data_IF_188302127088
#
_entry.id   IF_188302127088
#
_cell.length_a   1.000
_cell.length_b   1.000
_cell.length_c   1.000
_cell.angle_alpha   90.00
_cell.angle_beta   90.00
_cell.angle_gamma   90.00
#
_symmetry.space_group_name_H-M   'P 1'
#
loop_
_entity.id
_entity.type
_entity.pdbx_description
1 polymer ?
#
# COMPACT_ATOMS: atom_id res chain seq x y z
N UNK A 1 -8.74 23.46 -30.07
CA UNK A 1 -7.56 24.20 -30.32
C UNK A 1 -6.41 23.63 -29.92
N UNK A 2 -5.48 23.12 -30.70
CA UNK A 2 -4.80 22.26 -30.45
C UNK A 2 -3.89 22.86 -28.83
N UNK A 3 -3.61 21.74 -28.12
CA UNK A 3 -3.01 21.39 -27.10
C UNK A 3 -2.08 20.30 -26.89
N UNK A 4 -0.86 20.18 -27.86
CA UNK A 4 0.02 19.09 -27.95
C UNK A 4 1.10 20.02 -28.33
N UNK A 5 1.53 20.64 -26.97
CA UNK A 5 3.02 21.03 -26.77
C UNK A 5 3.70 21.00 -25.40
N UNK A 6 2.39 21.07 -24.22
CA UNK A 6 2.94 20.84 -22.97
C UNK A 6 3.46 19.20 -22.54
N UNK A 7 2.94 18.65 -23.18
CA UNK A 7 3.77 16.90 -22.92
C UNK A 7 4.94 16.96 -23.28
N UNK A 8 5.68 18.47 -23.36
CA UNK A 8 7.43 18.77 -24.47
C UNK A 8 7.60 19.46 -23.16
N UNK A 9 7.24 20.32 -22.20
CA UNK A 9 7.76 21.16 -21.31
C UNK A 9 7.60 20.67 -19.77
N UNK A 10 6.70 19.07 -19.44
CA UNK A 10 6.81 18.47 -18.33
C UNK A 10 7.91 17.70 -18.20
N UNK A 11 8.22 17.32 -19.31
CA UNK A 11 8.95 16.23 -19.52
C UNK A 11 10.80 16.71 -19.71
N UNK A 12 10.54 18.14 -20.07
CA UNK A 12 11.47 18.90 -19.31
C UNK A 12 11.93 19.32 -17.67
N UNK A 13 10.91 19.01 -16.85
CA UNK A 13 10.85 18.77 -15.97
C UNK A 13 11.67 17.75 -14.87
N UNK A 14 11.50 16.54 -16.06
CA UNK A 14 12.11 15.24 -15.69
C UNK A 14 13.50 15.38 -15.61
N UNK A 15 14.20 16.00 -16.14
CA UNK A 15 15.56 16.78 -16.71
C UNK A 15 16.21 17.08 -15.36
N UNK A 16 15.90 17.99 -14.68
CA UNK A 16 16.68 18.85 -13.46
C UNK A 16 16.54 18.79 -12.26
N UNK A 17 15.86 17.62 -11.96
CA UNK A 17 15.55 17.36 -10.25
C UNK A 17 15.85 15.58 -10.03
N UNK A 18 16.84 15.63 -11.32
CA UNK A 18 17.87 14.26 -10.70
C UNK A 18 18.62 15.05 -9.99
N UNK A 19 18.69 16.00 -9.08
CA UNK A 19 19.36 16.51 -8.07
C UNK A 19 20.08 15.57 -7.73
N UNK A 20 21.05 14.84 -8.67
CA UNK A 20 21.99 14.44 -8.43
C UNK A 20 22.59 13.69 -7.79
N UNK A 21 22.61 13.74 -6.33
CA UNK A 21 22.98 12.76 -5.60
C UNK A 21 22.22 12.31 -4.23
N UNK A 22 20.74 12.07 -4.44
CA UNK A 22 19.66 12.00 -2.89
C UNK A 22 19.86 10.39 -2.44
N UNK A 23 20.47 9.46 -3.05
CA UNK A 23 20.92 8.31 -1.93
C UNK A 23 21.78 8.46 -1.01
N UNK A 24 21.76 10.60 -0.95
CA UNK A 24 22.81 10.46 0.45
C UNK A 24 22.27 10.02 1.57
N UNK A 25 22.64 8.71 1.63
CA UNK A 25 22.66 8.22 3.26
C UNK A 25 22.17 9.47 4.13
N UNK A 26 22.01 9.62 4.90
CA UNK A 26 22.04 10.26 6.49
C UNK A 26 22.49 9.06 7.11
N UNK A 27 22.80 7.79 7.08
CA UNK A 27 22.97 6.41 7.53
C UNK A 27 24.74 6.51 6.69
N UNK A 28 25.62 7.03 7.31
CA UNK A 28 26.98 6.11 6.05
C UNK A 28 26.95 4.65 7.22
N UNK A 29 26.61 4.20 6.24
CA UNK A 29 26.56 2.71 6.58
C UNK A 29 27.55 2.22 6.53
N UNK A 30 28.79 2.17 7.48
CA UNK A 30 30.19 1.42 7.25
C UNK A 30 30.25 -0.09 7.01
N UNK A 31 30.00 -0.50 6.25
CA UNK A 31 29.86 -1.87 5.21
C UNK A 31 30.83 -3.01 6.46
N UNK A 32 31.78 -2.34 7.54
CA UNK A 32 32.76 -3.19 8.82
C UNK A 32 31.58 -3.25 9.63
N UNK A 33 30.92 -1.79 9.72
CA UNK A 33 30.08 -1.88 11.06
C UNK A 33 28.58 -3.33 11.55
N UNK A 34 28.48 -3.48 9.99
CA UNK A 34 27.08 -4.54 10.02
C UNK A 34 27.98 -5.38 9.15
N UNK A 35 28.68 -6.03 9.41
CA UNK A 35 29.50 -7.37 9.33
C UNK A 35 29.26 -8.49 9.98
N UNK A 36 28.62 -8.32 11.32
CA UNK A 36 28.10 -8.98 12.21
C UNK A 36 26.50 -9.79 11.63
N UNK A 37 26.00 -8.54 11.15
CA UNK A 37 24.39 -8.65 11.24
C UNK A 37 24.22 -9.59 9.17
N UNK A 38 25.27 -9.65 8.30
CA UNK A 38 25.42 -10.25 7.05
C UNK A 38 26.10 -11.60 7.20
N UNK A 39 26.68 -11.93 8.50
CA UNK A 39 27.08 -13.33 8.94
C UNK A 39 26.16 -14.19 9.72
N UNK A 40 24.96 -13.85 10.45
CA UNK A 40 23.45 -13.50 10.57
C UNK A 40 22.92 -14.31 9.55
N UNK A 41 22.80 -13.53 8.80
CA UNK A 41 22.06 -13.83 7.02
C UNK A 41 22.83 -14.85 6.37
N UNK A 42 23.73 -15.15 6.52
CA UNK A 42 24.34 -16.43 5.71
C UNK A 42 23.72 -17.73 6.30
N UNK A 43 24.00 -18.08 7.72
CA UNK A 43 23.65 -19.42 8.54
C UNK A 43 21.90 -19.37 7.87
N UNK A 44 21.66 -20.04 7.08
CA UNK A 44 20.32 -21.28 7.19
C UNK A 44 19.55 -21.58 8.18
N UNK A 45 20.04 -21.99 9.01
CA UNK A 45 19.97 -22.39 10.21
C UNK A 45 19.23 -21.11 11.03
N UNK A 46 18.21 -21.00 10.52
CA UNK A 46 16.73 -20.48 11.38
C UNK A 46 16.75 -20.99 12.31
N UNK A 47 16.90 -20.05 13.82
CA UNK A 47 16.33 -20.51 15.36
C UNK A 47 17.55 -20.72 16.21
N UNK A 48 18.97 -20.03 15.90
CA UNK A 48 20.20 -20.52 16.68
C UNK A 48 21.11 -19.17 16.90
N UNK A 49 20.72 -18.20 16.83
CA UNK A 49 22.18 -16.98 16.67
C UNK A 49 21.33 -16.10 17.77
N UNK A 50 21.68 -15.54 18.90
CA UNK A 50 21.61 -14.38 19.14
C UNK A 50 22.08 -13.38 18.49
N UNK A 51 20.70 -12.58 17.63
CA UNK A 51 20.36 -11.80 16.91
C UNK A 51 20.50 -10.33 17.80
N UNK A 52 20.06 -10.71 18.98
CA UNK A 52 20.03 -9.77 19.72
C UNK A 52 20.64 -8.51 20.07
N UNK A 53 21.85 -8.54 19.21
CA UNK A 53 22.61 -6.99 19.23
C UNK A 53 23.02 -6.69 17.46
N UNK A 54 22.05 -7.08 16.35
CA UNK A 54 22.03 -6.88 14.95
C UNK A 54 22.00 -5.45 15.03
N UNK A 55 22.47 -4.36 14.60
CA UNK A 55 22.86 -2.75 14.95
C UNK A 55 21.78 -2.25 13.72
N UNK A 56 21.34 -3.56 12.76
CA UNK A 56 20.25 -3.39 11.58
C UNK A 56 18.70 -2.98 12.02
N UNK A 57 18.83 -4.55 13.04
CA UNK A 57 17.90 -4.73 13.56
C UNK A 57 17.43 -3.58 15.05
N UNK A 58 18.24 -3.22 15.67
CA UNK A 58 17.80 -2.19 16.65
C UNK A 58 18.10 -0.77 15.75
N UNK A 59 18.72 -0.11 14.61
CA UNK A 59 17.43 0.65 13.89
C UNK A 59 16.14 0.40 13.74
N UNK A 60 15.52 -0.04 12.76
CA UNK A 60 14.91 -1.01 12.25
C UNK A 60 13.60 -0.76 13.13
N UNK A 61 13.77 -1.11 14.69
CA UNK A 61 13.40 -1.40 15.73
C UNK A 61 12.91 -0.14 16.71
N UNK A 62 13.66 0.70 16.18
CA UNK A 62 13.25 2.67 16.66
C UNK A 62 13.19 3.33 15.46
N UNK A 63 12.51 2.90 14.33
CA UNK A 63 11.76 3.79 13.32
C UNK A 63 10.74 4.72 14.03
N UNK A 64 10.46 5.26 13.18
CA UNK A 64 9.25 5.84 13.95
C UNK A 64 8.12 5.91 12.82
N UNK A 65 7.07 4.80 13.55
CA UNK A 65 5.60 4.83 12.16
C UNK A 65 4.29 5.06 13.17
N UNK A 66 3.65 6.06 12.74
CA UNK A 66 2.31 6.10 13.33
C UNK A 66 1.56 5.04 13.63
N UNK A 67 0.72 4.86 14.50
CA UNK A 67 -0.09 3.56 14.81
C UNK A 67 -1.07 3.95 13.85
N UNK A 68 -2.13 2.90 13.59
CA UNK A 68 -2.96 3.01 12.49
C UNK A 68 -4.11 3.87 12.77
N UNK A 69 -4.33 4.10 13.96
CA UNK A 69 -5.05 4.99 14.74
C UNK A 69 -4.77 6.68 14.20
N UNK A 70 -3.43 7.27 15.09
CA UNK A 70 -3.02 8.20 14.42
C UNK A 70 -2.90 8.32 13.01
N UNK A 71 -2.44 7.14 11.81
CA UNK A 71 -2.58 7.32 10.63
C UNK A 71 -3.71 7.47 9.74
N UNK A 72 -5.15 6.85 10.84
CA UNK A 72 -6.24 7.66 10.54
C UNK A 72 -6.53 8.91 10.77
N UNK A 73 -5.89 9.54 11.92
CA UNK A 73 -6.24 11.01 12.41
C UNK A 73 -5.70 11.97 11.08
N UNK A 74 -4.08 11.70 10.95
CA UNK A 74 -4.01 12.51 9.85
C UNK A 74 -4.86 12.51 8.67
N UNK A 75 -5.19 11.35 8.58
CA UNK A 75 -6.09 11.20 6.72
C UNK A 75 -7.46 11.77 6.95
N UNK A 76 -8.17 11.87 8.61
CA UNK A 76 -9.37 12.62 8.71
C UNK A 76 -9.29 13.70 8.77
N UNK A 77 -7.94 14.05 9.96
CA UNK A 77 -8.15 15.70 10.20
C UNK A 77 -7.34 16.81 9.59
N UNK A 78 -6.07 16.13 8.76
CA UNK A 78 -5.65 16.80 7.86
C UNK A 78 -5.88 16.79 6.56
N UNK A 79 -6.62 15.98 5.83
CA UNK A 79 -7.38 15.56 4.70
C UNK A 79 -6.03 15.22 3.69
N UNK A 80 -4.71 14.13 4.72
CA UNK A 80 -3.89 13.82 3.98
C UNK A 80 -4.27 12.45 2.90
N UNK A 81 -3.16 12.59 1.79
CA UNK A 81 -3.31 11.49 1.22
C UNK A 81 -2.62 10.18 1.66
N UNK A 82 -2.38 9.46 1.21
CA UNK A 82 -1.62 8.43 1.55
C UNK A 82 -0.58 7.16 0.16
N UNK A 83 0.41 6.66 0.24
CA UNK A 83 0.69 5.76 -0.42
C UNK A 83 1.47 4.88 0.76
N UNK A 84 0.82 3.50 0.12
CA UNK A 84 1.55 2.77 1.60
C UNK A 84 2.37 1.35 0.43
N UNK A 85 3.62 1.21 1.44
CA UNK A 85 4.45 0.11 1.07
C UNK A 85 4.84 -0.90 1.82
N UNK A 86 4.07 -2.07 1.52
CA UNK A 86 4.14 -3.72 1.68
C UNK A 86 5.47 -4.57 1.19
N UNK A 87 5.71 -5.60 1.70
CA UNK A 87 6.41 -6.45 1.42
C UNK A 87 6.36 -6.35 0.04
N UNK A 88 5.70 -6.14 -0.83
CA UNK A 88 5.94 -6.26 -2.20
C UNK A 88 6.15 -5.17 -2.71
N UNK A 89 5.85 -3.96 -2.38
CA UNK A 89 6.87 -2.69 -2.86
C UNK A 89 7.63 -2.56 -2.66
N UNK A 90 8.41 -2.79 -1.22
CA UNK A 90 9.83 -2.65 -1.24
C UNK A 90 10.45 -4.30 -2.03
N UNK A 91 9.69 -5.41 -1.89
CA UNK A 91 10.35 -6.45 -3.29
C UNK A 91 10.59 -5.67 -4.76
N UNK A 92 9.41 -4.96 -5.04
CA UNK A 92 9.87 -4.60 -6.34
C UNK A 92 10.98 -3.52 -6.81
N UNK A 93 11.13 -2.32 -5.20
CA UNK A 93 12.31 -1.54 -5.46
C UNK A 93 13.37 -2.48 -4.88
N UNK A 94 13.41 -3.56 -4.30
CA UNK A 94 14.79 -4.13 -4.66
C UNK A 94 14.91 -5.30 -6.05
N UNK A 95 14.29 -4.52 -7.07
CA UNK A 95 14.54 -5.50 -8.35
C UNK A 95 13.99 -7.22 -8.05
N UNK A 96 12.54 -7.50 -7.07
CA UNK A 96 12.42 -8.77 -7.17
C UNK A 96 11.02 -8.79 -7.65
N UNK A 97 10.45 -10.06 -8.33
CA UNK A 97 8.48 -10.06 -8.90
C UNK A 97 8.06 -10.59 -7.24
N UNK A 98 6.70 -10.14 -7.75
CA UNK A 98 5.29 -10.47 -7.03
C UNK A 98 4.76 -11.36 -7.94
N UNK A 99 3.39 -12.26 -7.22
CA UNK A 99 2.26 -12.68 -7.54
C UNK A 99 1.48 -11.58 -8.69
N UNK A 100 1.14 -10.97 -8.86
CA UNK A 100 0.05 -10.06 -9.50
C UNK A 100 0.29 -9.23 -10.31
N UNK A 101 1.72 -9.20 -10.46
CA UNK A 101 2.44 -7.41 -11.10
C UNK A 101 3.85 -8.39 -11.59
N UNK A 102 3.91 -7.97 -12.87
CA UNK A 102 5.14 -8.38 -13.46
C UNK A 102 6.33 -7.59 -13.06
N UNK A 103 7.65 -8.11 -13.32
CA UNK A 103 8.37 -7.35 -12.97
C UNK A 103 8.33 -5.72 -14.28
N UNK A 104 8.80 -4.53 -13.44
CA UNK A 104 8.76 -3.57 -14.19
C UNK A 104 9.36 -2.94 -13.87
N UNK A 105 10.45 -2.01 -14.60
CA UNK A 105 11.63 -1.12 -14.22
C UNK A 105 11.10 0.07 -14.14
N UNK A 106 10.02 0.52 -14.55
CA UNK A 106 9.76 2.14 -14.74
C UNK A 106 8.62 1.78 -13.68
N UNK A 107 7.86 0.82 -12.88
CA UNK A 107 7.37 0.32 -11.35
C UNK A 107 8.52 0.57 -10.35
N UNK A 108 9.87 -0.16 -10.31
CA UNK A 108 10.56 -0.28 -9.67
C UNK A 108 11.11 1.48 -9.22
N UNK A 109 11.62 2.12 -10.57
CA UNK A 109 11.76 3.30 -10.87
C UNK A 109 11.02 4.26 -9.60
N UNK A 110 9.81 4.33 -10.39
CA UNK A 110 8.43 5.00 -9.74
C UNK A 110 8.03 4.89 -8.14
N UNK A 111 8.29 3.49 -7.32
CA UNK A 111 8.23 3.30 -6.55
C UNK A 111 9.30 3.55 -5.69
N UNK A 112 10.86 3.97 -6.13
CA UNK A 112 11.49 4.37 -5.53
C UNK A 112 11.40 6.20 -5.68
N UNK A 113 11.12 6.97 -6.31
CA UNK A 113 10.92 8.34 -6.33
C UNK A 113 9.74 8.54 -5.54
N UNK A 114 8.81 7.86 -5.63
CA UNK A 114 8.00 8.08 -4.03
C UNK A 114 8.26 7.68 -3.28
N UNK A 115 9.11 7.00 -3.00
CA UNK A 115 9.26 6.58 -1.11
C UNK A 115 10.40 7.65 -0.57
N UNK A 116 11.30 8.08 -1.49
CA UNK A 116 11.62 9.36 -1.14
C UNK A 116 11.03 10.62 -0.97
N UNK A 117 9.83 11.10 -1.20
CA UNK A 117 9.51 12.28 -1.20
C UNK A 117 8.85 12.82 0.12
N UNK A 118 8.81 13.92 0.22
CA UNK A 118 8.54 14.64 1.12
C UNK A 118 7.79 15.72 1.66
N UNK A 119 6.75 15.34 0.53
CA UNK A 119 5.85 16.38 0.66
C UNK A 119 4.29 16.24 1.98
N UNK A 120 4.31 17.55 2.37
CA UNK A 120 3.87 17.52 3.64
C UNK A 120 2.64 16.53 4.02
N UNK A 121 1.70 16.95 3.11
CA UNK A 121 0.27 16.33 2.96
C UNK A 121 0.01 14.76 2.33
N UNK A 122 0.98 13.95 2.27
CA UNK A 122 1.33 13.00 1.59
C UNK A 122 2.08 11.81 2.33
N UNK A 123 1.67 11.57 3.27
CA UNK A 123 1.53 10.33 4.38
C UNK A 123 2.53 9.17 3.54
N UNK A 124 3.43 8.47 3.81
CA UNK A 124 4.50 7.35 3.47
C UNK A 124 4.17 6.36 4.22
N UNK A 125 3.47 5.08 4.10
CA UNK A 125 3.01 4.12 5.24
C UNK A 125 4.54 2.90 4.96
N UNK A 126 4.69 2.83 6.58
CA UNK A 126 5.54 1.12 5.98
C UNK A 126 4.91 0.49 6.73
N UNK A 127 5.47 -0.43 6.86
CA UNK A 127 4.88 -1.81 7.72
C UNK A 127 5.08 -2.02 9.00
N UNK A 128 4.54 -1.78 9.62
CA UNK A 128 4.61 -1.64 11.71
C UNK A 128 5.60 -3.16 11.70
N UNK A 129 5.47 -4.30 10.79
CA UNK A 129 6.12 -5.38 11.32
C UNK A 129 7.67 -5.15 10.92
N UNK A 130 8.13 -4.23 10.59
CA UNK A 130 9.65 -3.44 10.73
C UNK A 130 9.72 -3.56 11.66
N UNK A 131 9.37 -3.33 12.96
CA UNK A 131 9.32 -3.37 14.49
C UNK A 131 8.99 -4.63 14.91
N UNK A 132 10.32 -5.32 15.45
CA UNK A 132 10.24 -6.58 16.04
C UNK A 132 9.23 -6.75 17.29
N UNK A 133 9.06 -5.08 18.15
CA UNK A 133 7.81 -5.57 18.72
C UNK A 133 6.52 -6.28 18.62
N UNK A 134 6.36 -5.36 17.30
CA UNK A 134 5.11 -5.40 16.59
C UNK A 134 4.92 -6.75 16.15
N UNK A 135 5.84 -7.53 15.73
CA UNK A 135 5.61 -9.39 15.39
C UNK A 135 4.72 -9.82 16.25
N UNK A 136 4.73 -9.54 17.74
CA UNK A 136 4.32 -10.18 18.62
C UNK A 136 2.82 -10.21 18.76
N UNK A 137 2.10 -9.01 17.99
CA UNK A 137 1.07 -8.93 18.19
C UNK A 137 0.06 -9.76 16.87
N UNK A 138 0.89 -10.75 15.77
CA UNK A 138 0.23 -11.36 15.08
C UNK A 138 0.07 -12.84 16.01
N UNK A 139 -0.86 -13.68 15.35
CA UNK A 139 -1.04 -14.93 15.35
C UNK A 139 0.16 -15.81 14.71
N UNK A 140 0.58 -15.32 13.29
CA UNK A 140 1.69 -16.27 12.98
C UNK A 140 2.83 -14.81 11.91
N UNK A 141 3.77 -14.74 12.84
CA UNK A 141 4.88 -13.84 12.30
C UNK A 141 5.60 -14.06 11.61
N UNK A 142 5.80 -15.69 11.13
CA UNK A 142 7.01 -16.13 10.81
C UNK A 142 7.16 -15.75 9.33
N UNK A 143 6.42 -15.28 8.39
CA UNK A 143 6.11 -15.04 7.05
C UNK A 143 7.34 -13.60 7.30
N UNK A 144 6.70 -12.31 7.94
CA UNK A 144 7.38 -11.18 7.96
C UNK A 144 8.46 -11.32 8.62
N UNK A 145 9.22 -11.89 10.00
CA UNK A 145 9.91 -12.26 10.29
C UNK A 145 11.17 -12.91 9.45
N UNK A 146 10.70 -13.62 8.84
CA UNK A 146 11.85 -13.74 7.75
C UNK A 146 12.06 -12.93 6.93
N UNK A 147 10.94 -12.13 6.31
CA UNK A 147 10.65 -11.07 5.31
C UNK A 147 12.14 -9.90 5.87
N UNK A 148 11.44 -9.22 6.72
CA UNK A 148 12.11 -8.47 7.18
C UNK A 148 13.63 -8.50 7.72
N UNK A 149 14.05 -10.18 8.23
CA UNK A 149 15.45 -10.13 8.52
C UNK A 149 16.58 -10.57 7.32
N UNK A 150 15.42 -11.00 6.09
CA UNK A 150 16.03 -11.02 4.57
C UNK A 150 16.66 -10.01 4.32
N UNK A 151 15.92 -9.11 4.42
CA UNK A 151 15.67 -7.68 4.14
C UNK A 151 16.24 -6.11 4.98
N UNK A 152 16.55 -6.20 5.81
CA UNK A 152 16.81 -5.19 6.91
C UNK A 152 18.03 -4.46 6.32
N UNK A 153 19.15 -4.56 5.75
CA UNK A 153 20.12 -3.84 5.01
C UNK A 153 19.61 -3.47 3.38
N UNK A 154 18.62 -3.96 3.12
CA UNK A 154 18.27 -3.33 1.32
C UNK A 154 17.76 -1.91 2.05
N UNK A 155 16.77 -2.42 3.33
CA UNK A 155 15.52 -1.14 4.13
C UNK A 155 16.47 -0.40 4.60
N UNK A 156 17.44 -0.35 4.89
CA UNK A 156 18.29 0.64 5.61
C UNK A 156 18.73 1.48 4.82
N UNK A 157 19.23 0.80 3.68
CA UNK A 157 19.39 2.01 2.30
C UNK A 157 18.64 2.89 1.49
N UNK A 158 17.49 2.45 2.30
CA UNK A 158 16.46 3.41 1.83
C UNK A 158 14.98 4.24 2.31
N UNK A 159 15.42 3.87 3.78
CA UNK A 159 14.68 4.38 4.67
C UNK A 159 15.43 5.20 5.24
N UNK A 160 14.91 6.24 5.34
CA UNK A 160 15.10 7.75 6.24
C UNK A 160 14.54 7.34 7.98
N UNK A 161 15.55 7.31 8.84
CA UNK A 161 15.61 6.74 10.14
C UNK A 161 15.12 8.33 10.83
N UNK A 162 15.32 9.24 10.01
CA UNK A 162 14.55 10.93 10.66
C UNK A 162 13.42 11.25 10.93
N UNK A 163 12.74 9.92 9.93
CA UNK A 163 11.53 10.33 9.38
C UNK A 163 10.46 9.92 10.02
N UNK A 164 9.46 10.46 10.16
CA UNK A 164 8.06 9.90 10.97
C UNK A 164 7.04 8.99 9.65
N UNK A 165 7.00 7.85 9.39
CA UNK A 165 6.20 6.66 8.41
C UNK A 165 4.41 7.01 9.22
N UNK A 166 3.83 6.92 8.59
CA UNK A 166 2.47 6.11 8.55
C UNK A 166 2.35 5.01 8.67
N UNK A 167 1.45 4.29 8.88
CA UNK A 167 0.96 2.84 8.66
C UNK A 167 1.03 2.37 7.56
N UNK A 168 1.01 1.32 7.45
CA UNK A 168 0.05 0.32 6.00
C UNK A 168 -1.24 -0.03 6.34
N UNK A 169 -0.97 -0.34 7.49
CA UNK A 169 -1.95 -1.56 7.90
C UNK A 169 -3.51 -0.96 8.14
N UNK A 170 -3.18 -0.12 8.23
CA UNK A 170 -4.85 0.89 8.02
C UNK A 170 -5.85 0.07 6.97
N UNK A 171 -5.49 -0.80 6.06
CA UNK A 171 -6.18 -2.12 5.40
C UNK A 171 -6.01 -3.53 6.04
N UNK A 172 -5.27 -3.97 7.15
CA UNK A 172 -4.95 -5.01 7.28
C UNK A 172 -5.60 -4.53 8.88
N UNK A 173 -6.18 -4.96 8.88
CA UNK A 173 -6.82 -4.47 10.99
C UNK A 173 -7.47 -5.66 11.46
N UNK A 174 -7.37 -6.99 11.20
CA UNK A 174 -8.06 -7.98 11.13
C UNK A 174 -7.33 -9.54 11.79
N UNK A 175 -7.11 -9.62 10.24
CA UNK A 175 -7.18 -10.70 10.37
C UNK A 175 -5.78 -12.05 10.74
N UNK A 176 -4.81 -11.28 11.11
CA UNK A 176 -3.47 -11.20 11.05
C UNK A 176 -3.43 -11.38 12.96
N UNK A 177 -3.89 -10.70 13.55
CA UNK A 177 -3.82 -9.89 14.85
C UNK A 177 -4.36 -11.59 15.97
N UNK A 178 -3.36 -11.60 17.31
CA UNK A 178 -3.85 -12.41 17.95
C UNK A 178 -5.16 -11.98 18.72
N UNK A 179 -5.53 -10.51 19.01
CA UNK A 179 -6.50 -9.64 20.05
C UNK A 179 -7.19 -9.22 18.66
N UNK A 180 -8.06 -8.82 18.21
CA UNK A 180 -9.11 -8.27 17.52
C UNK A 180 -10.28 -7.59 18.33
N UNK A 181 -9.95 -7.60 19.65
CA UNK A 181 -11.20 -7.04 20.55
C UNK A 181 -11.90 -5.70 19.85
N UNK A 182 -11.02 -4.74 19.57
CA UNK A 182 -11.25 -3.23 19.39
C UNK A 182 -11.09 -3.40 17.83
N UNK A 183 -11.57 -4.40 16.76
CA UNK A 183 -11.95 -3.90 15.53
C UNK A 183 -13.01 -3.32 15.20
N UNK A 184 -14.21 -3.52 15.94
CA UNK A 184 -15.27 -2.74 15.83
C UNK A 184 -15.50 -1.52 16.01
N UNK A 185 -14.64 -0.94 16.65
CA UNK A 185 -14.28 0.86 17.14
C UNK A 185 -13.16 1.22 16.10
N UNK A 186 -12.23 0.44 15.35
CA UNK A 186 -11.40 0.63 14.32
C UNK A 186 -12.15 0.69 13.07
N UNK A 187 -12.72 0.27 12.82
CA UNK A 187 -13.81 -0.26 11.26
C UNK A 187 -14.55 1.28 11.79
N UNK A 188 -15.33 1.92 12.91
CA UNK A 188 -16.10 2.74 13.10
C UNK A 188 -15.01 4.33 12.76
N UNK A 189 -13.80 3.89 13.47
CA UNK A 189 -13.03 5.41 12.94
C UNK A 189 -12.21 4.96 11.20
N UNK A 190 -12.24 4.20 10.78
CA UNK A 190 -11.62 3.85 9.72
C UNK A 190 -12.85 4.92 8.59
N UNK A 191 -13.85 4.18 9.02
CA UNK A 191 -15.04 4.49 8.00
C UNK A 191 -15.54 6.14 8.09
N UNK A 192 -14.81 6.92 8.78
CA UNK A 192 -14.87 8.37 9.14
C UNK A 192 -13.87 8.60 7.98
N UNK A 193 -12.85 8.43 6.92
CA UNK A 193 -12.29 9.03 6.36
C UNK A 193 -13.24 9.37 4.84
N UNK A 194 -13.83 7.96 4.88
CA UNK A 194 -14.72 8.27 3.34
C UNK A 194 -16.34 8.74 4.37
N UNK A 195 -16.97 9.35 5.26
CA UNK A 195 -18.34 9.51 5.81
C UNK A 195 -18.28 10.83 5.34
N UNK A 196 -20.38 10.34 4.33
CA UNK A 196 -20.60 11.71 3.47
C UNK A 196 -20.18 12.01 2.64
N UNK A 197 -18.88 11.64 2.37
CA UNK A 197 -18.14 11.75 0.86
C UNK A 197 -18.49 11.31 -0.13
N UNK A 198 -18.76 11.92 -1.29
CA UNK A 198 -18.33 11.30 -2.43
C UNK A 198 -17.45 10.79 -3.17
N UNK A 199 -17.27 9.71 -3.20
CA UNK A 199 -16.10 8.69 -3.53
C UNK A 199 -15.95 8.13 -4.99
N UNK A 200 -14.20 7.90 -5.42
CA UNK A 200 -14.47 7.37 -6.89
C UNK A 200 -13.50 5.96 -6.29
N UNK A 201 -13.69 4.64 -6.35
CA UNK A 201 -12.88 3.40 -6.27
C UNK A 201 -12.55 3.72 -7.61
N UNK A 202 -10.93 3.35 -7.25
CA UNK A 202 -10.30 2.98 -8.43
C UNK A 202 -9.50 1.33 -8.20
N UNK A 203 -10.23 0.60 -8.93
CA UNK A 203 -9.81 -0.73 -8.31
C UNK A 203 -9.72 -1.88 -9.76
N UNK A 204 -9.09 -3.39 -9.15
CA UNK A 204 -9.08 -4.36 -10.12
C UNK A 204 -10.83 -4.84 -10.37
N UNK A 205 -11.38 -5.27 -11.47
CA UNK A 205 -12.63 -6.43 -11.90
C UNK A 205 -12.75 -6.96 -11.15
N UNK A 206 -12.30 -7.34 -10.56
CA UNK A 206 -12.95 -8.70 -9.41
C UNK A 206 -12.34 -8.40 -7.77
N UNK A 207 -11.93 -6.93 -7.75
CA UNK A 207 -11.89 -6.78 -6.50
C UNK A 207 -13.20 -6.46 -5.42
N UNK A 208 -13.82 -5.30 -6.37
CA UNK A 208 -15.46 -5.38 -6.30
C UNK A 208 -15.58 -4.96 -4.33
N UNK A 209 -14.92 -4.09 -4.12
CA UNK A 209 -14.57 -3.34 -2.62
C UNK A 209 -16.14 -2.74 -2.67
N UNK A 210 -16.73 -3.40 -1.50
CA UNK A 210 -17.80 -3.30 -1.12
C UNK A 210 -18.82 -3.88 -1.08
N UNK A 211 -18.72 -4.32 -2.00
CA UNK A 211 -19.91 -5.46 -3.08
C UNK A 211 -20.42 -6.19 -1.78
N UNK A 212 -21.75 -6.59 -1.44
CA UNK A 212 -21.99 -7.68 -0.54
C UNK A 212 -22.20 -7.57 0.90
N UNK A 213 -21.55 -6.20 1.24
CA UNK A 213 -21.28 -5.89 2.80
C UNK A 213 -21.16 -4.17 2.77
N UNK A 214 -21.38 -3.87 3.73
CA UNK A 214 -21.57 -2.02 4.06
C UNK A 214 -20.38 -1.68 4.28
N UNK A 215 -19.25 -1.93 4.19
CA UNK A 215 -18.31 -0.84 4.45
C UNK A 215 -18.54 0.79 4.13
N UNK A 216 -19.04 0.77 2.50
CA UNK A 216 -18.89 2.10 2.06
C UNK A 216 -20.72 2.53 2.36
N UNK A 217 -21.10 1.78 3.11
CA UNK A 217 -22.81 2.61 3.46
C UNK A 217 -22.63 3.84 3.81
N UNK A 218 -22.08 4.37 4.47
CA UNK A 218 -22.09 5.74 5.01
C UNK A 218 -21.27 6.82 4.26
N UNK A 219 -21.00 6.66 2.88
CA UNK A 219 -20.88 7.72 1.75
C UNK A 219 -21.72 8.21 1.36
N UNK A 220 -21.81 9.37 0.25
CA UNK A 220 -23.08 10.43 -0.45
C UNK A 220 -22.96 9.64 -1.58
N UNK A 221 -21.72 9.43 -2.32
CA UNK A 221 -22.06 8.41 -3.38
C UNK A 221 -21.16 7.33 -3.90
N UNK A 222 -21.16 6.62 -4.89
CA UNK A 222 -20.21 5.69 -4.92
C UNK A 222 -19.91 5.75 -6.63
N UNK A 223 -18.80 6.55 -7.47
CA UNK A 223 -18.82 5.95 -8.83
C UNK A 223 -17.21 4.84 -8.81
N UNK A 224 -16.99 4.09 -9.78
CA UNK A 224 -15.64 3.33 -10.02
C UNK A 224 -14.87 3.33 -11.32
N UNK A 225 -13.53 3.22 -10.95
CA UNK A 225 -12.54 2.67 -12.35
C UNK A 225 -12.27 1.67 -12.46
N UNK A 226 -13.17 0.76 -13.17
CA UNK A 226 -12.46 -0.42 -13.07
C UNK A 226 -11.47 -0.88 -13.87
N UNK A 227 -10.26 -1.46 -13.18
CA UNK A 227 -8.39 -1.68 -14.30
C UNK A 227 -8.56 -3.13 -14.10
N UNK A 228 -7.38 -3.77 -14.92
CA UNK A 228 -7.16 -5.12 -14.49
C UNK A 228 -6.69 -5.69 -13.27
N UNK A 229 -7.43 -6.73 -13.11
CA UNK A 229 -6.66 -7.34 -11.56
C UNK A 229 -5.41 -7.95 -11.23
N UNK A 230 -4.82 -7.49 -12.01
CA UNK A 230 -3.36 -8.24 -12.61
C UNK A 230 -2.38 -7.35 -13.55
N UNK A 231 -1.30 -6.95 -13.21
CA UNK A 231 -0.61 -6.08 -13.86
C UNK A 231 -1.14 -5.01 -14.53
N UNK A 232 -1.87 -3.96 -13.56
CA UNK A 232 -2.80 -2.64 -13.70
C UNK A 232 -1.43 -1.72 -14.38
N UNK A 233 -0.09 -2.33 -13.89
CA UNK A 233 0.39 -1.08 -14.20
C UNK A 233 0.35 -0.79 -15.69
N UNK A 234 1.21 -1.81 -15.90
CA UNK A 234 0.64 -2.10 -17.75
C UNK A 234 -0.35 -0.69 -18.68
N UNK A 235 -1.32 -0.56 -17.78
CA UNK A 235 -2.19 0.29 -18.16
C UNK A 235 -2.22 1.65 -17.58
N UNK A 236 -1.44 1.48 -16.43
CA UNK A 236 -0.96 3.13 -15.62
C UNK A 236 -1.35 3.96 -16.51
N UNK A 237 -0.97 4.85 -17.45
CA UNK A 237 -1.46 6.00 -18.26
C UNK A 237 -2.73 6.32 -18.49
N UNK A 238 -3.21 4.80 -19.23
CA UNK A 238 -4.55 5.37 -19.13
C UNK A 238 -5.64 5.95 -18.30
N UNK A 239 -5.29 4.53 -17.08
CA UNK A 239 -5.46 4.58 -15.79
C UNK A 239 -5.62 6.41 -15.17
N UNK A 240 -4.06 6.78 -15.41
CA UNK A 240 -3.93 8.32 -15.07
C UNK A 240 -4.70 8.75 -15.54
N UNK A 241 -4.68 9.22 -16.71
CA UNK A 241 -5.62 9.79 -17.87
C UNK A 241 -7.41 9.71 -17.20
N UNK A 242 -7.91 8.83 -17.59
CA UNK A 242 -9.13 8.71 -16.65
C UNK A 242 -9.23 8.77 -15.55
N UNK A 243 -8.54 9.17 -14.45
CA UNK A 243 -8.21 9.60 -13.29
C UNK A 243 -8.13 11.15 -13.25
N UNK A 244 -7.87 11.39 -13.60
CA UNK A 244 -7.74 12.96 -14.23
C UNK A 244 -8.58 13.98 -14.79
N UNK A 245 -9.24 13.17 -15.27
CA UNK A 245 -11.32 13.74 -15.19
C UNK A 245 -12.00 13.73 -14.31
N UNK A 246 -11.52 13.36 -13.02
CA UNK A 246 -12.57 13.31 -11.55
C UNK A 246 -12.46 14.47 -10.83
N UNK A 247 -13.66 15.54 -10.75
CA UNK A 247 -14.19 16.17 -9.32
C UNK A 247 -12.94 16.03 -8.77
N UNK A 248 -12.04 17.05 -8.47
CA UNK A 248 -11.18 16.81 -7.20
C UNK A 248 -11.86 16.83 -5.94
N UNK A 249 -12.71 17.26 -6.01
CA UNK A 249 -13.66 17.44 -4.28
C UNK A 249 -13.88 15.86 -4.12
N UNK A 250 -13.90 15.27 -5.35
CA UNK A 250 -14.12 13.55 -4.90
C UNK A 250 -13.03 13.06 -3.94
N UNK A 251 -12.89 12.24 -2.99
CA UNK A 251 -11.96 11.21 -1.65
C UNK A 251 -11.62 9.97 -3.33
N UNK A 252 -10.45 10.00 -3.89
CA UNK A 252 -9.82 8.56 -4.53
C UNK A 252 -9.20 7.50 -3.54
N UNK A 253 -10.27 6.59 -3.50
CA UNK A 253 -9.82 5.22 -3.12
C UNK A 253 -9.39 4.42 -3.66
N UNK A 254 -8.06 3.94 -3.63
CA UNK A 254 -7.19 2.97 -4.64
C UNK A 254 -7.00 2.02 -4.13
N UNK A 255 -7.36 0.28 -4.84
CA UNK A 255 -7.12 -0.92 -4.41
C UNK A 255 -6.88 -1.72 -5.95
N UNK A 256 -5.31 -1.64 -6.33
CA UNK A 256 -4.73 -1.84 -7.41
C UNK A 256 -2.99 -2.08 -6.94
N UNK A 257 -2.97 -2.98 -5.73
CA UNK A 257 -1.97 -3.46 -5.80
C UNK A 257 -0.33 -1.97 -6.24
N UNK A 258 0.88 -2.43 -6.32
CA UNK A 258 1.57 -1.44 -6.47
C UNK A 258 1.52 -0.46 -7.34
N UNK A 259 0.78 -0.53 -8.28
CA UNK A 259 0.06 0.71 -9.30
C UNK A 259 -0.56 1.38 -7.74
N UNK A 260 -1.13 1.28 -7.08
CA UNK A 260 -2.10 2.03 -6.15
C UNK A 260 -1.46 3.31 -5.31
N UNK A 261 -0.20 2.59 -5.29
CA UNK A 261 1.11 3.17 -4.69
C UNK A 261 0.96 4.54 -5.41
N UNK A 262 1.99 3.86 -6.52
CA UNK A 262 2.23 5.09 -7.64
C UNK A 262 1.26 6.03 -7.65
N UNK A 263 -0.02 5.53 -8.06
CA UNK A 263 -1.09 6.41 -8.56
C UNK A 263 -1.46 7.36 -7.27
N UNK A 264 -1.79 6.96 -5.53
CA UNK A 264 -2.14 7.90 -5.31
C UNK A 264 -0.89 9.03 -4.69
N UNK A 265 -0.10 8.67 -5.33
CA UNK A 265 1.22 10.02 -5.56
C UNK A 265 1.21 10.72 -6.56
N UNK A 266 0.57 10.38 -7.68
CA UNK A 266 0.86 11.21 -8.81
C UNK A 266 -0.89 12.06 -8.80
N UNK A 267 -1.65 11.23 -8.00
CA UNK A 267 -3.12 11.95 -8.28
C UNK A 267 -2.48 13.12 -6.52
N UNK A 268 -2.03 12.52 -5.83
CA UNK A 268 -1.54 13.66 -4.95
C UNK A 268 -1.31 14.97 -5.48
N UNK A 269 -0.20 15.11 -6.32
CA UNK A 269 0.45 15.58 -6.73
C UNK A 269 -0.60 16.84 -8.14
N UNK A 270 -1.80 16.03 -8.52
CA UNK A 270 -2.50 17.08 -9.26
C UNK A 270 -3.57 17.17 -8.36
N UNK A 271 -3.86 17.39 -6.94
CA UNK A 271 -4.36 18.12 -6.28
C UNK A 271 -5.55 17.33 -5.74
N UNK A 272 -5.48 16.35 -5.58
CA UNK A 272 -6.56 15.16 -5.33
C UNK A 272 -6.28 14.44 -3.80
N UNK A 273 -7.41 14.41 -3.15
CA UNK A 273 -6.68 13.59 -2.06
C UNK A 273 -7.33 11.97 -2.16
N UNK A 274 -5.74 11.47 -2.56
CA UNK A 274 -5.58 9.95 -2.63
C UNK A 274 -5.32 8.88 -1.75
N UNK A 275 -6.57 8.01 -1.47
CA UNK A 275 -5.86 6.54 -0.08
C UNK A 275 -5.55 5.56 -0.98
N UNK A 276 -4.63 4.90 -0.54
CA UNK A 276 -4.18 3.26 -1.01
C UNK A 276 -4.92 3.16 0.54
N UNK A 277 -5.77 2.04 0.14
CA UNK A 277 -7.09 1.36 0.53
C UNK A 277 -6.74 -0.38 0.43
N UNK A 278 -5.86 -0.60 -0.60
CA UNK A 278 -5.42 -1.67 -0.68
C UNK A 278 -6.50 -3.27 -0.62
N UNK A 279 -6.49 -4.21 0.88
CA UNK A 279 -7.15 -5.18 0.87
C UNK A 279 -7.95 -5.05 2.24
N UNK A 280 -8.38 -3.30 2.28
CA UNK A 280 -9.54 -3.00 3.33
C UNK A 280 -10.48 -3.42 3.05
N UNK A 281 -11.43 -4.15 1.96
CA UNK A 281 -12.56 -4.59 2.23
C UNK A 281 -12.44 -6.22 2.01
N UNK A 282 -11.31 -6.93 2.09
CA UNK A 282 -10.90 -8.18 2.37
C UNK A 282 -10.58 -8.76 3.87
N UNK A 283 -10.13 -7.78 4.80
CA UNK A 283 -9.98 -7.50 6.07
C UNK A 283 -11.71 -7.30 7.04
N UNK A 284 -12.13 -6.72 6.14
CA UNK A 284 -13.47 -6.28 6.54
C UNK A 284 -14.41 -7.32 6.58
N UNK A 285 -14.25 -8.35 4.94
CA UNK A 285 -15.28 -9.65 5.05
C UNK A 285 -14.78 -10.27 6.03
N UNK A 286 -13.41 -10.77 6.39
CA UNK A 286 -13.19 -11.82 7.20
C UNK A 286 -13.73 -10.80 8.88
N UNK A 287 -13.84 -9.67 9.13
CA UNK A 287 -14.01 -9.55 10.56
C UNK A 287 -15.89 -9.62 10.20
N UNK A 288 -16.29 -9.57 9.16
CA UNK A 288 -17.60 -9.82 9.19
C UNK A 288 -17.96 -11.33 9.48
N UNK A 289 -17.29 -12.22 8.94
CA UNK A 289 -17.37 -13.35 9.27
C UNK A 289 -16.94 -14.39 10.26
N UNK A 290 -15.97 -13.87 11.39
CA UNK A 290 -15.55 -13.94 12.35
C UNK A 290 -14.48 -15.00 12.15
N UNK A 291 -13.49 -14.51 10.72
CA UNK A 291 -12.86 -15.53 10.23
C UNK A 291 -11.88 -15.55 11.07
N UNK A 292 -11.21 -16.79 12.01
CA UNK A 292 -10.06 -17.19 12.48
C UNK A 292 -8.50 -17.72 11.37
N UNK A 293 -9.06 -17.44 10.50
CA UNK A 293 -7.88 -17.77 9.03
C UNK A 293 -8.42 -16.70 8.05
N UNK A 294 -7.41 -16.71 6.73
CA UNK A 294 -8.05 -16.58 5.72
C UNK A 294 -8.51 -17.16 5.02
N UNK A 295 -9.87 -16.83 4.28
CA UNK A 295 -11.10 -17.74 3.61
C UNK A 295 -11.44 -16.84 2.17
N UNK A 296 -12.03 -17.62 1.22
CA UNK A 296 -12.27 -17.11 -0.08
C UNK A 296 -13.48 -16.37 0.25
N UNK A 297 -13.83 -15.24 -0.58
CA UNK A 297 -14.67 -14.58 -0.45
C UNK A 297 -15.49 -15.03 -1.88
N UNK A 298 -16.63 -15.21 -2.13
CA UNK A 298 -17.22 -15.99 -3.53
C UNK A 298 -16.89 -14.99 -4.78
N UNK A 299 -17.66 -14.13 -4.45
CA UNK A 299 -17.48 -12.92 -5.94
C UNK A 299 -16.07 -12.02 -6.03
N UNK A 300 -15.41 -12.27 -4.67
CA UNK A 300 -14.31 -11.16 -4.87
C UNK A 300 -13.04 -12.13 -5.02
N UNK A 301 -11.93 -11.71 -5.74
CA UNK A 301 -10.34 -12.25 -5.99
C UNK A 301 -9.83 -11.65 -4.60
N UNK A 302 -9.51 -13.12 -4.11
CA UNK A 302 -8.07 -13.16 -2.88
C UNK A 302 -6.73 -13.94 -3.08
N UNK A 303 -5.59 -12.86 -3.29
CA UNK A 303 -4.34 -13.39 -3.96
C UNK A 303 -3.42 -14.30 -2.60
N UNK A 304 -3.64 -13.70 -1.45
CA UNK A 304 -3.29 -14.77 -0.32
C UNK A 304 -3.83 -16.01 0.25
N UNK A 305 -4.78 -16.47 -0.62
CA UNK A 305 -5.09 -17.89 -0.51
C UNK A 305 -4.64 -18.46 -1.70
N UNK A 306 -4.08 -19.98 -1.42
CA UNK A 306 -4.29 -20.88 -2.94
C UNK A 306 -5.31 -21.15 -3.53
N UNK A 307 -5.62 -21.01 -4.86
CA UNK A 307 -6.65 -20.79 -5.23
C UNK A 307 -8.24 -19.84 -5.08
N UNK A 308 -7.81 -18.44 -4.17
CA UNK A 308 -8.46 -17.56 -4.30
C UNK A 308 -8.98 -16.72 -5.32
N UNK A 309 -7.88 -16.80 -6.49
CA UNK A 309 -8.28 -16.05 -7.73
C UNK A 309 -9.04 -16.84 -8.82
N UNK A 310 -9.25 -18.16 -8.02
CA UNK A 310 -10.17 -19.11 -9.13
C UNK A 310 -11.72 -19.18 -8.57
N UNK A 311 -12.52 -19.51 -9.41
CA UNK A 311 -14.01 -20.05 -9.76
C UNK A 311 -14.77 -18.39 -8.52
N UNK A 312 -13.96 -17.84 -8.80
CA UNK A 312 -14.95 -16.32 -8.76
C UNK A 312 -16.03 -15.78 -9.08
N UNK A 313 -17.29 -16.40 -8.58
CA UNK A 313 -18.61 -16.02 -8.79
C UNK A 313 -18.75 -14.15 -9.67
N UNK A 314 -19.85 -14.58 -10.24
CA UNK A 314 -20.34 -13.40 -11.05
C UNK A 314 -21.03 -12.80 -10.15
N UNK A 315 -20.69 -10.92 -10.26
CA UNK A 315 -21.90 -10.75 -9.29
C UNK A 315 -22.91 -10.44 -9.95
N UNK A 316 -24.47 -10.04 -9.40
CA UNK A 316 -25.58 -9.43 -10.50
C UNK A 316 -26.16 -8.51 -9.74
N UNK A 317 -25.33 -7.52 -9.06
CA UNK A 317 -25.63 -6.29 -8.24
C UNK A 317 -25.99 -5.00 -9.51
N UNK A 318 -26.93 -4.57 -9.73
CA UNK A 318 -27.14 -3.52 -10.92
C UNK A 318 -26.36 -2.56 -10.15
N UNK A 319 -26.34 -1.78 -8.97
CA UNK A 319 -26.25 -0.82 -7.94
C UNK A 319 -24.44 -0.48 -8.33
N UNK A 320 -24.17 -1.77 -8.37
CA UNK A 320 -22.65 -1.75 -8.95
C UNK A 320 -21.84 -1.16 -9.92
N UNK A 321 -22.86 -1.86 -11.22
CA UNK A 321 -23.06 -1.63 -12.57
C UNK A 321 -23.08 0.02 -12.49
N UNK A 322 -24.02 0.69 -12.10
CA UNK A 322 -24.24 1.88 -12.09
C UNK A 322 -23.31 3.02 -11.73
N UNK A 323 -22.77 2.35 -10.63
CA UNK A 323 -21.65 3.07 -10.26
C UNK A 323 -20.20 2.91 -11.17
N UNK A 324 -19.84 2.18 -12.41
CA UNK A 324 -19.13 2.10 -12.80
C UNK A 324 -18.72 2.97 -14.15
N UNK A 325 -17.84 4.02 -13.78
CA UNK A 325 -18.45 5.13 -14.59
C UNK A 325 -17.14 5.15 -16.07
N UNK A 326 -16.23 4.03 -15.59
CA UNK A 326 -15.23 3.61 -16.97
C UNK A 326 -14.59 2.53 -16.42
N UNK A 327 -14.15 1.34 -17.89
CA UNK A 327 -13.68 0.55 -17.52
C UNK A 327 -11.87 0.48 -18.34
N UNK A 328 -10.99 0.44 -17.90
CA UNK A 328 -10.00 -0.20 -18.15
C UNK A 328 -9.37 -1.49 -18.25
N UNK A 329 -9.47 -2.42 -19.26
CA UNK A 329 -9.14 -3.46 -19.16
C UNK A 329 -8.19 -3.87 -20.53
N UNK A 330 -7.22 -4.74 -20.10
CA UNK A 330 -6.13 -4.76 -21.09
C UNK A 330 -6.66 -5.29 -22.63
#
# INVERSE_FOLDING_TARGET
>A
MNININYILFYILLLNVIKIFGFQNNLNIDDKKFRHCKKCIKDKNLYKHDCDKCPASEILDNLKILTDDQTLDEIINNNKSISRFGDGEFDIMFDRKIKFQKSDKLLSKRLKSVFISDEENLLLGVDDSLNSSFLKNFKNPTFFVNWRNSNMYNLLKVLNVNKTYASTRISRFYIDYINNDDTPEYVKKLRKVWEKKDIVIIEGEKSRLGIGNDLFNNTNSIQRIICPSENAFDSYDKIMEESLKLDKNKLVLIALGPTATVLAYDLYKNGYQAIDIGHVDLEYEWFLRNATRRTKIEYKYVNEIRGGNLNIQNVTDENYFKQIIAKILN
#
